data_IF_292120119503
#
_entry.id   IF_292120119503
#
_cell.length_a   1.000
_cell.length_b   1.000
_cell.length_c   1.000
_cell.angle_alpha   90.00
_cell.angle_beta   90.00
_cell.angle_gamma   90.00
#
_symmetry.space_group_name_H-M   'P 1'
#
loop_
_entity.id
_entity.type
_entity.pdbx_description
1 polymer ?
#
# COMPACT_ATOMS: atom_id res chain seq x y z
N UNK A 1 -3.07 -40.12 32.67
CA UNK A 1 -3.16 -38.83 32.91
C UNK A 1 -2.71 -38.63 30.93
N UNK A 2 -3.87 -38.58 30.36
CA UNK A 2 -3.94 -38.53 28.88
C UNK A 2 -4.53 -36.88 28.68
N UNK A 3 -3.54 -36.34 27.77
CA UNK A 3 -3.95 -35.03 27.60
C UNK A 3 -4.32 -34.60 26.25
N UNK A 4 -5.58 -34.23 25.83
CA UNK A 4 -6.38 -33.99 24.45
C UNK A 4 -5.98 -32.74 23.96
N UNK A 5 -4.93 -33.10 22.49
CA UNK A 5 -4.40 -31.54 22.03
C UNK A 5 -5.63 -31.53 20.83
N UNK A 6 -6.85 -31.43 20.85
CA UNK A 6 -7.89 -31.69 19.58
C UNK A 6 -8.68 -30.13 19.76
N UNK A 7 -7.89 -29.15 20.57
CA UNK A 7 -8.75 -27.42 19.88
C UNK A 7 -7.69 -26.78 19.19
N UNK A 8 -7.02 -27.05 18.75
CA UNK A 8 -5.74 -26.56 18.13
C UNK A 8 -5.86 -26.40 16.65
N UNK A 9 -6.35 -27.61 16.36
CA UNK A 9 -6.52 -28.01 14.72
C UNK A 9 -7.52 -27.56 13.98
N UNK A 10 -9.30 -27.53 14.64
CA UNK A 10 -10.58 -26.75 14.61
C UNK A 10 -10.25 -24.76 13.53
N UNK A 11 -9.72 -24.21 13.99
CA UNK A 11 -9.15 -22.87 13.67
C UNK A 11 -8.50 -22.98 12.54
N UNK A 12 -8.02 -23.56 11.38
CA UNK A 12 -7.13 -23.28 10.43
C UNK A 12 -7.84 -22.91 8.96
N UNK A 13 -9.06 -23.08 9.39
CA UNK A 13 -9.82 -22.44 8.48
C UNK A 13 -11.10 -21.64 8.38
N UNK A 14 -10.84 -20.95 9.85
CA UNK A 14 -11.76 -19.93 10.08
C UNK A 14 -10.73 -18.16 10.27
N UNK A 15 -11.29 -17.49 9.33
CA UNK A 15 -11.14 -15.94 9.39
C UNK A 15 -11.03 -15.46 11.17
N UNK A 16 -9.78 -15.63 11.06
CA UNK A 16 -9.97 -15.15 12.93
C UNK A 16 -10.39 -13.23 12.36
N UNK A 17 -11.03 -13.00 13.24
CA UNK A 17 -11.27 -11.40 13.43
C UNK A 17 -10.01 -10.76 14.17
N UNK A 18 -9.83 -9.52 13.86
CA UNK A 18 -8.96 -9.13 14.07
C UNK A 18 -8.99 -8.75 15.73
N UNK A 19 -10.39 -8.12 16.01
CA UNK A 19 -10.24 -8.20 17.77
C UNK A 19 -9.70 -9.14 18.36
N UNK A 20 -10.12 -11.17 17.63
CA UNK A 20 -9.83 -11.63 18.44
C UNK A 20 -8.16 -11.82 18.29
N UNK A 21 -7.30 -11.41 17.42
CA UNK A 21 -5.53 -11.10 17.28
C UNK A 21 -5.48 -10.30 18.39
N UNK A 22 -6.18 -9.22 18.71
CA UNK A 22 -5.61 -8.02 19.35
C UNK A 22 -5.75 -8.57 20.63
N UNK A 23 -6.76 -9.16 20.99
CA UNK A 23 -7.32 -9.67 22.44
C UNK A 23 -6.32 -11.21 23.32
N UNK A 24 -5.97 -12.01 21.92
CA UNK A 24 -5.17 -12.87 22.09
C UNK A 24 -3.92 -12.41 22.70
N UNK A 25 -3.00 -11.02 22.02
CA UNK A 25 -2.30 -10.75 21.58
C UNK A 25 -1.87 -9.68 23.72
N UNK A 26 -2.80 -9.46 23.73
CA UNK A 26 -2.89 -8.43 25.08
C UNK A 26 -2.94 -9.31 25.94
N UNK A 27 -3.90 -10.86 26.05
CA UNK A 27 -4.50 -11.41 27.59
C UNK A 27 -4.21 -12.64 26.93
N UNK A 28 -3.90 -13.34 26.35
CA UNK A 28 -3.28 -14.70 25.76
C UNK A 28 -4.13 -15.88 26.92
N UNK A 29 -3.99 -16.69 27.88
CA UNK A 29 -4.24 -17.63 28.37
C UNK A 29 -5.54 -16.93 29.62
N UNK A 30 -5.17 -15.77 29.84
CA UNK A 30 -6.00 -15.04 30.83
C UNK A 30 -7.31 -14.73 30.76
N UNK A 31 -8.09 -15.17 29.12
CA UNK A 31 -9.13 -15.00 28.54
C UNK A 31 -10.10 -16.59 28.58
N UNK A 32 -11.15 -16.16 29.46
CA UNK A 32 -12.46 -17.25 30.15
C UNK A 32 -13.47 -17.31 28.45
N UNK A 33 -13.60 -15.95 27.73
CA UNK A 33 -14.71 -16.17 26.49
C UNK A 33 -14.51 -15.30 25.76
N UNK A 34 -14.73 -15.15 24.70
CA UNK A 34 -14.59 -14.46 23.71
C UNK A 34 -15.97 -14.13 23.03
N UNK A 35 -16.85 -13.02 23.01
CA UNK A 35 -17.76 -12.96 22.22
C UNK A 35 -17.46 -11.81 21.29
N UNK A 36 -18.10 -12.08 19.94
CA UNK A 36 -18.14 -11.17 18.57
C UNK A 36 -19.21 -9.87 18.85
N UNK A 37 -19.21 -8.93 19.07
CA UNK A 37 -20.58 -8.03 18.74
C UNK A 37 -20.47 -7.27 17.35
N UNK A 38 -21.17 -8.04 16.19
CA UNK A 38 -21.35 -7.87 14.83
C UNK A 38 -21.94 -6.19 14.73
N UNK A 39 -22.26 -5.53 15.92
CA UNK A 39 -23.16 -4.38 15.44
C UNK A 39 -22.10 -3.31 15.45
N UNK A 40 -21.32 -3.63 16.27
CA UNK A 40 -20.05 -2.23 16.43
C UNK A 40 -18.94 -3.06 15.57
N UNK A 41 -18.88 -3.85 15.50
CA UNK A 41 -17.99 -4.51 14.93
C UNK A 41 -16.16 -4.74 16.03
N UNK A 42 -17.05 -5.17 16.99
CA UNK A 42 -15.63 -5.39 18.10
C UNK A 42 -15.73 -6.90 18.56
N UNK A 43 -14.98 -7.45 19.20
CA UNK A 43 -14.72 -8.44 19.81
C UNK A 43 -14.67 -8.06 21.45
N UNK A 44 -15.30 -8.74 22.25
CA UNK A 44 -15.23 -8.75 23.59
C UNK A 44 -14.22 -9.89 24.14
N UNK A 45 -13.70 -9.68 25.06
CA UNK A 45 -13.15 -10.87 26.26
C UNK A 45 -13.80 -10.28 27.19
N UNK A 46 -13.65 -11.60 27.92
CA UNK A 46 -13.88 -11.82 29.36
C UNK A 46 -13.04 -12.44 30.53
N UNK A 47 -11.95 -11.77 31.43
CA UNK A 47 -11.19 -12.07 31.55
C UNK A 47 -11.14 -13.25 33.12
N UNK A 48 -10.18 -13.61 33.36
CA UNK A 48 -10.10 -14.41 34.91
C UNK A 48 -10.27 -13.52 36.32
N UNK A 49 -9.64 -12.19 35.98
CA UNK A 49 -10.46 -11.15 37.08
C UNK A 49 -11.64 -10.77 37.00
N UNK A 50 -12.40 -11.44 35.99
CA UNK A 50 -14.03 -10.71 36.14
C UNK A 50 -13.85 -9.43 35.41
N UNK A 51 -12.99 -8.88 34.42
CA UNK A 51 -13.05 -7.59 34.37
C UNK A 51 -13.07 -8.13 32.53
N UNK A 52 -13.65 -6.85 32.08
CA UNK A 52 -13.90 -7.35 30.57
C UNK A 52 -13.19 -5.78 29.58
N UNK A 53 -12.64 -6.96 28.46
CA UNK A 53 -12.01 -5.78 27.63
C UNK A 53 -12.48 -6.05 26.25
N UNK A 54 -11.87 -5.26 25.23
CA UNK A 54 -12.76 -4.95 23.89
C UNK A 54 -11.40 -4.44 22.58
N UNK A 55 -11.72 -4.86 21.77
CA UNK A 55 -11.13 -4.78 20.48
C UNK A 55 -11.85 -4.20 18.95
N UNK A 56 -11.79 -3.18 18.34
CA UNK A 56 -12.19 -3.45 16.93
C UNK A 56 -11.95 -4.26 15.95
N UNK A 57 -12.64 -5.15 15.48
CA UNK A 57 -12.46 -6.03 14.54
C UNK A 57 -11.39 -5.44 13.26
N UNK A 58 -11.88 -4.00 12.89
CA UNK A 58 -11.72 -2.96 12.05
C UNK A 58 -10.29 -2.47 12.30
N UNK A 59 -9.83 -2.02 11.26
CA UNK A 59 -8.08 -0.84 11.53
C UNK A 59 -8.96 0.69 10.96
N UNK A 60 -9.96 0.82 12.29
CA UNK A 60 -9.89 2.11 11.84
C UNK A 60 -8.98 3.48 11.56
N UNK A 61 -9.11 3.88 10.27
CA UNK A 61 -8.33 5.01 9.60
C UNK A 61 -7.29 4.43 8.47
N UNK A 62 -7.58 3.03 8.03
CA UNK A 62 -6.84 2.34 6.88
C UNK A 62 -7.49 2.91 5.47
N UNK A 63 -8.85 2.60 5.77
CA UNK A 63 -9.53 3.64 4.38
C UNK A 63 -9.57 5.12 3.95
N UNK A 64 -8.85 6.30 5.48
CA UNK A 64 -9.12 7.24 5.57
C UNK A 64 -7.67 7.95 5.17
N UNK A 65 -6.41 6.84 4.62
CA UNK A 65 -5.72 7.00 4.60
C UNK A 65 -5.30 6.77 3.10
N UNK A 66 -6.28 6.10 2.46
CA UNK A 66 -6.19 6.20 0.87
C UNK A 66 -6.73 7.36 0.64
N UNK A 67 -6.22 8.07 -0.68
CA UNK A 67 -7.17 9.53 -1.24
C UNK A 67 -7.51 8.58 -2.32
N UNK A 68 -8.84 9.24 -2.77
CA UNK A 68 -9.70 8.59 -3.68
C UNK A 68 -8.75 9.40 -4.98
N UNK A 69 -7.75 9.80 -4.75
CA UNK A 69 -7.05 10.40 -5.89
C UNK A 69 -5.98 10.30 -5.93
N UNK A 70 -5.15 10.62 -7.30
CA UNK A 70 -4.07 10.95 -7.03
C UNK A 70 -3.21 12.20 -6.74
N UNK A 71 -3.87 13.21 -7.39
CA UNK A 71 -4.08 14.27 -7.17
C UNK A 71 -3.89 14.84 -5.80
N UNK A 72 -4.76 14.08 -4.76
CA UNK A 72 -4.88 14.22 -3.61
C UNK A 72 -4.33 13.94 -2.37
N UNK A 73 -3.34 13.09 -3.15
CA UNK A 73 -2.50 12.32 -2.68
C UNK A 73 -0.69 12.74 -2.69
N UNK A 74 -0.51 13.50 -3.80
CA UNK A 74 0.37 14.39 -4.14
C UNK A 74 0.49 15.62 -3.31
N UNK A 75 -0.83 16.38 -3.01
CA UNK A 75 -1.01 17.56 -2.34
C UNK A 75 -1.16 16.89 -0.94
N UNK A 76 -1.34 15.91 -0.54
CA UNK A 76 -1.35 15.69 1.20
C UNK A 76 0.34 15.35 1.33
N UNK A 77 0.87 14.49 0.47
CA UNK A 77 2.33 14.20 0.32
C UNK A 77 3.07 16.08 0.68
N UNK A 78 2.91 16.63 -0.48
CA UNK A 78 3.04 18.08 -0.10
C UNK A 78 3.28 18.76 0.64
N UNK A 79 2.41 19.06 1.52
CA UNK A 79 1.24 19.21 2.92
C UNK A 79 2.74 18.53 4.03
N UNK A 80 2.91 17.55 3.93
CA UNK A 80 3.56 16.40 4.83
C UNK A 80 4.89 16.89 4.90
N UNK A 81 5.63 16.45 3.83
CA UNK A 81 6.77 17.32 3.53
C UNK A 81 6.83 18.96 3.99
N UNK A 82 6.30 19.90 3.59
CA UNK A 82 5.86 21.53 4.66
C UNK A 82 6.22 21.12 5.70
N UNK A 83 5.41 20.33 6.38
CA UNK A 83 4.93 20.26 7.71
C UNK A 83 6.13 19.46 8.69
N UNK A 84 6.87 19.21 7.64
CA UNK A 84 8.20 18.26 8.58
C UNK A 84 7.85 17.37 9.22
N UNK A 85 6.65 16.37 8.81
CA UNK A 85 6.73 15.28 9.91
C UNK A 85 7.01 13.89 9.48
N UNK A 86 7.85 14.04 8.48
CA UNK A 86 8.68 12.74 8.08
C UNK A 86 9.91 12.88 8.92
N UNK A 87 9.79 11.84 9.12
CA UNK A 87 11.36 10.95 10.18
C UNK A 87 12.44 10.81 9.66
N UNK A 88 12.78 11.42 7.96
CA UNK A 88 13.61 11.65 7.21
C UNK A 88 14.70 12.67 7.02
N UNK A 89 15.93 12.52 7.75
CA UNK A 89 16.99 13.86 7.52
C UNK A 89 16.50 14.86 6.44
N UNK A 90 16.76 15.99 6.67
CA UNK A 90 16.30 16.81 5.27
C UNK A 90 17.25 16.31 4.09
N UNK A 91 18.30 16.17 4.49
CA UNK A 91 19.67 15.96 3.16
C UNK A 91 18.89 15.16 2.57
N UNK A 92 18.71 13.80 3.03
CA UNK A 92 18.04 12.60 2.14
C UNK A 92 17.47 12.81 1.59
N UNK A 93 16.09 13.59 1.39
CA UNK A 93 15.29 13.98 0.67
C UNK A 93 15.85 14.80 -0.26
N UNK A 94 16.99 15.62 -0.36
CA UNK A 94 17.63 16.93 -1.54
C UNK A 94 18.52 15.72 -2.21
N UNK A 95 19.01 14.75 -1.55
CA UNK A 95 19.58 13.50 -2.63
C UNK A 95 18.57 12.52 -3.73
N UNK A 96 17.83 12.11 -2.75
CA UNK A 96 16.90 11.64 -3.31
C UNK A 96 16.03 12.18 -4.78
N UNK A 97 15.59 13.46 -3.73
CA UNK A 97 14.93 14.58 -5.26
C UNK A 97 15.94 14.84 -6.34
N UNK A 98 17.56 14.93 -6.32
CA UNK A 98 18.56 15.14 -7.27
C UNK A 98 18.77 14.08 -8.15
N UNK A 99 18.87 12.70 -7.25
CA UNK A 99 18.44 11.35 -8.08
C UNK A 99 17.36 11.50 -9.06
N UNK A 100 15.96 11.91 -8.18
CA UNK A 100 14.64 11.48 -9.38
C UNK A 100 15.26 12.24 -10.56
N UNK A 101 15.60 13.45 -10.26
CA UNK A 101 15.63 14.42 -11.43
C UNK A 101 16.27 14.23 -12.35
N UNK A 102 17.92 13.44 -11.97
CA UNK A 102 18.60 13.10 -13.03
C UNK A 102 18.23 11.93 -13.89
N UNK A 103 17.43 11.08 -12.95
CA UNK A 103 16.85 9.78 -13.75
C UNK A 103 16.17 10.42 -14.72
N UNK A 104 14.95 10.98 -14.21
CA UNK A 104 14.03 11.57 -15.21
C UNK A 104 14.79 12.33 -16.88
N UNK A 105 15.92 12.79 -16.45
CA UNK A 105 16.66 13.90 -17.53
C UNK A 105 17.02 12.55 -18.26
N UNK A 106 17.29 11.64 -17.82
CA UNK A 106 18.30 10.63 -18.37
C UNK A 106 16.73 9.78 -19.33
N UNK A 107 16.01 9.75 -19.33
CA UNK A 107 14.79 9.03 -19.68
C UNK A 107 13.84 9.50 -20.32
N UNK A 108 13.92 11.12 -20.45
CA UNK A 108 13.58 11.83 -21.48
C UNK A 108 14.58 12.22 -22.72
N UNK A 109 16.03 12.08 -22.24
CA UNK A 109 16.83 12.10 -23.40
C UNK A 109 16.74 10.77 -23.70
N UNK A 110 17.02 9.45 -23.45
CA UNK A 110 16.92 8.63 -23.87
C UNK A 110 15.39 8.22 -24.97
N UNK A 111 14.51 8.97 -24.42
CA UNK A 111 12.93 8.86 -25.39
C UNK A 111 13.16 9.46 -26.66
N UNK A 112 13.79 10.64 -26.55
CA UNK A 112 13.76 11.88 -27.55
C UNK A 112 14.56 11.36 -28.32
N UNK A 113 15.81 10.46 -27.77
CA UNK A 113 16.70 9.86 -29.02
C UNK A 113 16.36 8.59 -29.72
N UNK A 114 15.51 8.08 -29.14
CA UNK A 114 14.62 6.92 -29.78
C UNK A 114 14.01 7.21 -30.92
N UNK A 115 13.02 8.54 -30.34
CA UNK A 115 12.48 9.33 -31.33
C UNK A 115 13.06 9.57 -32.54
N UNK A 116 13.83 10.75 -32.21
CA UNK A 116 14.70 11.21 -33.40
C UNK A 116 15.30 10.07 -34.01
N UNK A 117 15.97 8.88 -33.95
CA UNK A 117 16.34 7.46 -34.36
C UNK A 117 15.36 7.03 -35.28
N UNK A 118 14.07 6.92 -34.72
CA UNK A 118 13.25 6.09 -35.32
C UNK A 118 12.82 7.40 -36.64
N UNK A 119 12.36 8.48 -36.22
CA UNK A 119 12.56 9.45 -37.34
C UNK A 119 13.23 9.63 -38.69
N UNK A 120 14.71 9.74 -38.08
CA UNK A 120 15.69 9.39 -38.85
C UNK A 120 15.52 8.37 -40.07
N UNK A 121 15.34 6.83 -39.67
CA UNK A 121 15.19 5.88 -40.05
C UNK A 121 14.27 5.42 -40.72
N UNK A 122 12.89 6.27 -40.49
CA UNK A 122 11.20 6.01 -41.71
C UNK A 122 11.49 6.61 -42.54
N UNK A 123 12.08 7.60 -43.05
CA UNK A 123 12.52 7.98 -43.93
C UNK A 123 12.94 7.84 -45.37
N UNK A 124 13.12 6.35 -45.59
CA UNK A 124 13.41 6.10 -47.10
C UNK A 124 12.50 5.49 -47.36
N UNK A 125 11.25 5.19 -47.09
CA UNK A 125 10.16 4.05 -47.92
C UNK A 125 9.34 5.19 -48.15
N UNK A 126 8.97 6.10 -46.97
CA UNK A 126 8.07 7.05 -47.81
C UNK A 126 8.14 8.20 -48.70
N UNK A 127 9.96 8.28 -49.00
CA UNK A 127 10.46 8.88 -50.03
C UNK A 127 9.89 7.86 -51.35
N UNK A 128 10.27 6.37 -51.13
CA UNK A 128 9.66 5.53 -52.22
C UNK A 128 8.50 5.30 -52.74
N UNK A 129 7.80 5.77 -51.58
CA UNK A 129 6.09 5.74 -51.89
C UNK A 129 5.58 7.21 -52.27
N UNK A 130 6.00 7.87 -51.94
CA UNK A 130 5.74 9.64 -52.82
C UNK A 130 6.69 9.56 -53.72
N UNK A 131 7.74 8.87 -54.29
CA UNK A 131 8.33 9.18 -55.62
C UNK A 131 7.40 8.50 -56.78
N UNK A 132 6.90 7.33 -56.12
CA UNK A 132 5.77 6.14 -56.85
C UNK A 132 4.47 6.52 -56.77
N UNK A 133 4.19 7.55 -56.29
CA UNK A 133 2.94 8.19 -56.46
C UNK A 133 2.77 9.36 -57.12
N UNK A 134 4.15 9.81 -57.49
CA UNK A 134 4.33 11.47 -58.26
C UNK A 134 4.27 11.11 -59.76
N UNK A 135 4.57 9.34 -60.25
CA UNK A 135 4.35 8.93 -61.43
C UNK A 135 3.64 8.24 -62.20
N UNK A 136 2.38 8.68 -61.80
CA UNK A 136 1.16 7.79 -62.34
C UNK A 136 0.15 8.98 -62.71
#
# INVERSE_FOLDING_TARGET
MSVAPDRQQRAANKTMPLGEDILLARHGDRIIQLRQDRKHDLTIARLHDGHTDWAANTLAGMSERIPESPAMWMGRLADDFKADKLPMPSGEVRFLAKLGVIWGGLSLVLSAGILWLTYQSANPELMHSMMGAAGS
#
